data_IF_191553788859
#
_entry.id   IF_191553788859
#
_cell.length_a   1.000
_cell.length_b   1.000
_cell.length_c   1.000
_cell.angle_alpha   90.00
_cell.angle_beta   90.00
_cell.angle_gamma   90.00
#
_symmetry.space_group_name_H-M   'P 1'
#
loop_
_entity.id
_entity.type
_entity.pdbx_description
1 polymer ?
#
# COMPACT_ATOMS: atom_id res chain seq x y z
N UNK A 1 7.35 -0.44 -2.77
CA UNK A 1 7.29 0.90 -1.57
C UNK A 1 9.06 1.66 -1.85
N UNK A 2 9.17 2.52 -2.53
CA UNK A 2 10.69 3.08 -2.73
C UNK A 2 10.85 4.42 -1.15
N UNK A 3 11.91 4.29 -1.04
CA UNK A 3 12.35 5.10 -0.32
C UNK A 3 13.60 6.01 -0.87
N UNK A 4 13.53 7.33 -0.86
CA UNK A 4 14.83 8.40 -1.03
C UNK A 4 15.32 8.77 0.33
N UNK A 5 16.68 8.36 0.03
CA UNK A 5 17.18 9.34 1.41
C UNK A 5 19.18 9.48 0.99
N UNK A 6 19.64 10.69 1.59
CA UNK A 6 21.13 11.11 1.57
C UNK A 6 21.54 9.81 2.08
N UNK A 7 23.19 9.71 1.85
CA UNK A 7 23.83 8.92 2.09
C UNK A 7 24.40 8.98 3.49
N UNK A 8 24.42 9.94 4.04
CA UNK A 8 24.38 10.20 5.67
C UNK A 8 23.47 9.28 6.51
N UNK A 9 21.94 10.03 6.10
CA UNK A 9 21.21 9.04 6.81
C UNK A 9 21.03 7.50 6.29
N UNK A 10 21.80 7.17 5.13
CA UNK A 10 21.40 5.62 5.00
C UNK A 10 22.73 4.68 5.53
N UNK A 11 23.50 5.63 5.68
CA UNK A 11 25.00 5.08 6.85
C UNK A 11 24.66 5.20 8.10
N UNK A 12 23.70 6.35 8.44
CA UNK A 12 23.25 6.15 10.08
C UNK A 12 23.06 4.85 10.55
N UNK A 13 23.48 4.91 11.82
CA UNK A 13 23.24 3.49 12.89
C UNK A 13 22.89 4.38 14.22
N UNK A 14 21.44 4.02 14.43
CA UNK A 14 21.37 4.82 15.98
C UNK A 14 22.09 4.44 16.90
N UNK A 15 22.40 5.39 18.39
CA UNK A 15 23.35 5.02 19.12
C UNK A 15 22.65 3.41 20.08
N UNK A 16 21.28 3.46 20.14
CA UNK A 16 21.18 1.82 20.92
C UNK A 16 21.27 1.14 20.19
N UNK A 17 21.25 1.24 18.43
CA UNK A 17 21.62 0.07 17.69
C UNK A 17 23.06 0.35 17.33
N UNK A 18 23.92 1.11 17.88
CA UNK A 18 25.49 0.89 17.84
C UNK A 18 26.19 0.09 19.43
N UNK A 19 25.26 0.54 20.38
CA UNK A 19 25.50 -0.13 21.99
C UNK A 19 24.83 -1.58 21.61
N UNK A 20 24.13 -1.93 21.41
CA UNK A 20 23.58 -3.61 21.31
C UNK A 20 24.95 -3.90 20.11
N UNK A 21 24.93 -3.68 19.01
CA UNK A 21 26.40 -3.90 18.39
C UNK A 21 27.18 -4.23 18.92
N UNK A 22 28.10 -3.67 20.10
CA UNK A 22 28.97 -3.75 20.99
C UNK A 22 28.73 -4.24 22.17
N UNK A 23 27.35 -4.94 22.40
CA UNK A 23 26.94 -5.47 23.27
C UNK A 23 27.45 -6.84 23.23
N UNK A 24 26.88 -7.12 21.82
CA UNK A 24 26.63 -8.68 21.07
C UNK A 24 27.83 -9.12 20.86
N UNK A 25 28.51 -7.95 20.30
CA UNK A 25 30.37 -8.08 19.64
C UNK A 25 30.96 -8.92 21.04
N UNK A 26 30.71 -8.69 22.65
CA UNK A 26 31.21 -8.77 23.77
C UNK A 26 31.03 -10.33 23.70
N UNK A 27 29.20 -10.55 23.50
CA UNK A 27 28.87 -11.89 24.11
C UNK A 27 29.25 -13.25 22.68
N UNK A 28 29.89 -12.60 21.82
CA UNK A 28 30.70 -13.26 20.84
C UNK A 28 31.59 -14.13 21.35
N UNK A 29 32.32 -14.42 22.52
CA UNK A 29 33.39 -15.61 22.82
C UNK A 29 32.24 -16.87 22.61
N UNK A 30 31.03 -17.07 23.21
CA UNK A 30 30.11 -18.36 22.63
C UNK A 30 30.13 -18.73 21.29
N UNK A 31 31.00 -18.28 20.25
CA UNK A 31 30.68 -17.63 18.74
C UNK A 31 30.37 -18.55 17.60
N UNK A 32 30.49 -19.49 17.92
CA UNK A 32 30.16 -20.30 16.47
C UNK A 32 29.49 -21.61 16.57
N UNK A 33 28.19 -21.40 17.29
CA UNK A 33 26.83 -22.39 17.57
C UNK A 33 25.82 -22.66 16.39
N UNK A 34 25.74 -23.61 15.99
CA UNK A 34 24.63 -23.95 15.00
C UNK A 34 23.56 -23.91 15.96
N UNK A 35 22.81 -23.05 16.11
CA UNK A 35 21.21 -23.02 16.48
C UNK A 35 20.59 -23.80 16.36
N UNK A 36 20.62 -24.42 15.40
CA UNK A 36 19.42 -25.69 14.48
C UNK A 36 20.16 -27.13 15.34
N UNK A 37 20.99 -27.65 15.55
CA UNK A 37 21.96 -28.78 15.63
C UNK A 37 22.87 -28.78 16.91
N UNK A 38 23.18 -27.59 17.07
CA UNK A 38 23.99 -27.43 18.20
C UNK A 38 25.55 -28.12 18.00
N UNK A 39 26.06 -27.83 16.88
CA UNK A 39 27.38 -28.17 16.71
C UNK A 39 27.83 -26.90 16.63
N UNK A 40 29.42 -27.06 17.10
CA UNK A 40 29.99 -26.04 17.34
C UNK A 40 31.48 -26.34 16.20
N UNK A 41 31.85 -24.73 15.73
CA UNK A 41 32.51 -24.62 14.52
C UNK A 41 33.75 -23.75 15.34
N UNK A 42 35.02 -23.29 14.51
CA UNK A 42 36.00 -22.88 14.96
C UNK A 42 36.04 -21.86 14.23
N UNK A 43 35.02 -21.26 13.02
CA UNK A 43 34.94 -20.41 12.28
C UNK A 43 33.84 -19.71 12.26
N UNK A 44 33.35 -18.31 11.68
CA UNK A 44 32.35 -18.14 11.10
C UNK A 44 32.02 -18.52 9.93
N UNK A 45 32.41 -18.81 8.64
CA UNK A 45 32.53 -19.27 7.52
C UNK A 45 32.29 -20.63 7.98
N UNK A 46 33.19 -21.42 8.18
CA UNK A 46 32.40 -23.04 8.54
C UNK A 46 31.25 -23.14 9.15
N UNK A 47 30.48 -22.14 10.01
CA UNK A 47 29.30 -22.14 10.41
C UNK A 47 28.30 -21.66 9.15
N UNK A 48 28.48 -20.44 8.63
CA UNK A 48 28.02 -20.59 7.31
C UNK A 48 27.48 -21.47 6.22
N UNK A 49 28.86 -21.65 6.09
CA UNK A 49 28.97 -23.05 4.91
C UNK A 49 28.00 -24.09 5.61
N UNK A 50 28.24 -24.70 6.37
CA UNK A 50 27.13 -25.53 7.47
C UNK A 50 25.85 -25.60 7.68
N UNK A 51 25.51 -24.42 7.97
CA UNK A 51 23.92 -23.69 7.75
C UNK A 51 23.47 -23.82 6.13
N UNK A 52 24.46 -23.44 5.39
CA UNK A 52 23.44 -23.36 3.68
C UNK A 52 23.25 -24.62 3.14
N UNK A 53 24.77 -25.44 3.48
CA UNK A 53 24.77 -27.26 3.00
C UNK A 53 23.42 -27.73 3.73
N UNK A 54 23.51 -27.92 4.63
CA UNK A 54 22.18 -28.92 5.77
C UNK A 54 20.92 -28.43 5.80
N UNK A 55 20.99 -27.10 6.37
CA UNK A 55 20.13 -26.17 7.01
C UNK A 55 19.14 -25.66 6.12
N UNK A 56 20.27 -24.93 5.09
CA UNK A 56 18.90 -24.55 4.04
C UNK A 56 18.51 -25.31 2.88
N UNK A 57 19.20 -26.55 2.56
CA UNK A 57 18.74 -27.42 1.94
C UNK A 57 17.50 -28.27 2.03
N UNK A 58 17.79 -28.76 3.88
CA UNK A 58 16.60 -29.20 4.61
C UNK A 58 15.70 -28.34 4.75
N UNK A 59 15.35 -27.22 4.89
CA UNK A 59 14.30 -26.37 5.02
C UNK A 59 13.85 -26.10 3.30
N UNK A 60 14.35 -26.05 2.05
CA UNK A 60 13.86 -25.85 0.70
C UNK A 60 13.49 -27.19 0.92
N UNK A 61 13.29 -28.49 1.06
CA UNK A 61 13.29 -29.89 0.87
C UNK A 61 11.71 -29.33 1.48
N UNK A 62 11.31 -28.70 2.93
CA UNK A 62 10.16 -28.60 3.23
C UNK A 62 9.12 -28.05 2.87
N UNK A 63 9.86 -26.79 2.20
CA UNK A 63 8.96 -25.60 1.50
C UNK A 63 8.72 -26.40 0.32
N UNK A 64 8.97 -27.33 -0.52
CA UNK A 64 8.90 -27.42 -1.64
C UNK A 64 7.77 -29.02 -1.17
N UNK A 65 7.97 -29.84 -0.35
CA UNK A 65 6.23 -30.55 -0.13
C UNK A 65 5.52 -30.26 0.01
N UNK A 66 5.66 -28.51 0.96
CA UNK A 66 4.20 -27.99 1.43
C UNK A 66 3.65 -27.18 -0.11
N UNK A 67 4.39 -27.16 -0.59
CA UNK A 67 4.05 -26.10 -2.35
C UNK A 67 3.67 -27.40 -2.85
N UNK A 68 4.08 -28.67 -3.16
CA UNK A 68 3.80 -29.11 -4.19
C UNK A 68 2.32 -29.79 -3.30
N UNK A 69 1.59 -29.84 -2.20
CA UNK A 69 0.71 -30.52 -1.70
C UNK A 69 -0.32 -29.61 -1.48
N UNK A 70 -2.04 -29.52 -1.83
CA UNK A 70 -2.81 -29.39 -1.82
C UNK A 70 -4.01 -29.62 -0.48
N UNK A 71 -4.94 -28.53 -0.42
CA UNK A 71 -6.04 -29.03 0.66
C UNK A 71 -5.54 -29.68 2.47
N UNK A 72 -6.22 -30.41 2.67
CA UNK A 72 -6.03 -31.01 3.94
C UNK A 72 -4.47 -31.75 4.19
N UNK A 73 -4.01 -32.29 3.04
CA UNK A 73 -2.41 -32.55 3.53
C UNK A 73 -1.87 -31.44 3.24
N UNK A 74 -1.95 -30.12 2.66
CA UNK A 74 -1.13 -29.17 3.14
C UNK A 74 -1.27 -28.63 4.34
N UNK A 75 -2.44 -28.72 5.03
CA UNK A 75 -2.02 -28.01 6.35
C UNK A 75 -1.56 -28.67 7.54
N UNK A 76 -1.64 -30.11 7.31
CA UNK A 76 -0.79 -30.76 8.11
C UNK A 76 0.39 -31.33 8.09
N UNK A 77 0.81 -31.07 6.68
CA UNK A 77 2.52 -30.89 6.63
C UNK A 77 3.08 -29.34 7.07
N UNK A 78 2.41 -28.06 7.48
CA UNK A 78 2.45 -27.44 7.46
C UNK A 78 2.89 -27.07 9.37
N UNK A 79 1.53 -28.09 9.73
CA UNK A 79 1.31 -28.20 11.23
C UNK A 79 2.68 -28.93 11.80
N UNK A 80 2.97 -29.88 10.66
CA UNK A 80 3.91 -30.58 11.39
C UNK A 80 5.39 -30.39 11.00
N UNK A 81 5.75 -29.24 9.94
CA UNK A 81 6.50 -28.75 10.16
C UNK A 81 7.14 -27.51 10.70
N UNK A 82 5.97 -26.82 11.15
CA UNK A 82 5.72 -25.52 12.36
C UNK A 82 7.29 -25.26 12.74
N UNK A 83 7.53 -26.09 13.79
CA UNK A 83 8.74 -25.92 14.56
C UNK A 83 9.73 -25.79 14.16
N UNK A 84 9.95 -26.96 13.23
CA UNK A 84 11.24 -27.13 12.67
C UNK A 84 11.84 -26.03 11.69
N UNK A 85 10.71 -25.44 10.77
CA UNK A 85 10.72 -24.21 9.93
C UNK A 85 11.01 -23.04 11.08
N UNK A 86 9.97 -22.88 12.22
CA UNK A 86 10.51 -21.97 13.56
C UNK A 86 12.16 -22.22 13.88
N UNK A 87 12.56 -23.05 14.57
CA UNK A 87 14.00 -22.99 14.63
C UNK A 87 14.72 -22.64 13.81
N UNK A 88 14.62 -23.49 12.39
CA UNK A 88 15.41 -22.63 11.01
C UNK A 88 15.23 -20.89 10.90
N UNK A 89 14.11 -20.38 10.86
CA UNK A 89 13.55 -19.15 10.50
C UNK A 89 14.72 -18.33 11.36
N UNK A 90 14.93 -18.69 12.69
CA UNK A 90 15.46 -18.16 14.12
C UNK A 90 16.91 -18.25 13.85
N UNK A 91 17.63 -19.39 13.63
CA UNK A 91 18.78 -19.65 13.11
C UNK A 91 19.10 -19.06 12.38
N UNK A 92 18.64 -18.80 10.83
CA UNK A 92 18.99 -18.11 9.42
C UNK A 92 19.22 -16.48 10.00
N UNK A 93 18.67 -15.89 10.99
CA UNK A 93 18.35 -14.88 11.13
C UNK A 93 19.17 -14.43 12.13
N UNK A 94 19.98 -14.93 12.89
CA UNK A 94 21.16 -14.73 13.36
C UNK A 94 22.75 -15.46 12.62
N UNK A 95 22.73 -16.49 11.90
CA UNK A 95 23.62 -16.90 11.26
C UNK A 95 24.06 -16.18 9.70
N UNK A 96 23.10 -16.14 8.64
CA UNK A 96 22.90 -15.81 7.73
C UNK A 96 22.99 -14.43 7.61
N UNK A 97 22.72 -13.66 8.57
CA UNK A 97 22.55 -12.25 8.61
C UNK A 97 23.58 -11.82 9.23
N UNK A 98 24.43 -11.08 8.09
CA UNK A 98 26.08 -10.92 8.44
C UNK A 98 26.07 -9.61 9.70
N UNK A 99 26.59 -9.98 10.67
CA UNK A 99 26.78 -9.21 11.77
C UNK A 99 27.22 -8.02 12.27
N UNK A 100 28.24 -7.31 11.06
CA UNK A 100 28.80 -6.42 10.92
C UNK A 100 28.91 -5.69 9.38
N UNK A 101 28.53 -4.47 9.00
CA UNK A 101 28.64 -4.01 7.91
C UNK A 101 27.32 -4.01 7.16
N UNK A 102 26.36 -3.51 7.56
CA UNK A 102 24.87 -3.13 6.97
C UNK A 102 24.42 -1.88 7.37
N UNK A 103 24.46 -0.87 6.80
CA UNK A 103 23.79 0.48 6.74
C UNK A 103 22.46 0.24 6.94
N UNK A 104 21.76 1.25 6.95
CA UNK A 104 20.38 1.33 7.28
C UNK A 104 19.70 0.84 5.61
N UNK A 105 20.38 1.29 4.52
CA UNK A 105 20.11 1.11 3.35
C UNK A 105 20.01 -0.28 3.33
N UNK A 106 21.01 -1.15 3.60
CA UNK A 106 20.51 -2.69 3.42
C UNK A 106 19.55 -3.48 4.40
N UNK A 107 19.31 -3.11 5.29
CA UNK A 107 18.30 -3.22 6.12
C UNK A 107 16.96 -2.96 5.31
N UNK A 108 16.73 -1.79 4.40
CA UNK A 108 15.20 -1.26 4.04
C UNK A 108 15.37 -2.28 2.59
N UNK A 109 16.74 -2.29 1.97
CA UNK A 109 16.65 -3.31 0.92
C UNK A 109 16.43 -4.85 1.20
N UNK A 110 16.32 -5.30 2.18
CA UNK A 110 16.65 -6.36 3.07
C UNK A 110 14.21 -6.90 3.27
N UNK A 111 14.03 -5.62 4.15
CA UNK A 111 12.47 -5.47 4.10
C UNK A 111 12.18 -5.74 2.79
N UNK A 112 12.26 -5.31 1.90
CA UNK A 112 11.76 -5.14 0.68
C UNK A 112 11.63 -3.97 0.14
N UNK A 113 12.42 -2.91 0.44
CA UNK A 113 12.31 -1.45 0.06
C UNK A 113 13.19 -1.11 -0.96
N UNK A 114 12.80 -0.70 -2.22
CA UNK A 114 13.73 0.42 -3.43
C UNK A 114 14.48 1.22 -2.51
N UNK A 115 15.82 1.68 -2.61
CA UNK A 115 16.32 2.25 -2.00
C UNK A 115 17.07 3.05 -3.11
N UNK A 116 16.65 4.30 -2.94
CA UNK A 116 17.74 5.02 -4.06
C UNK A 116 18.49 6.43 -2.91
N UNK A 117 19.58 5.83 -3.18
CA UNK A 117 20.63 7.26 -3.26
C UNK A 117 20.51 8.52 -3.73
N UNK A 118 20.24 9.34 -2.99
CA UNK A 118 20.46 11.16 -3.40
C UNK A 118 21.24 11.75 -2.88
N UNK A 119 22.08 12.60 -3.75
CA UNK A 119 23.39 13.87 -3.47
C UNK A 119 22.73 14.19 -2.13
N UNK A 120 24.09 14.60 -1.12
CA UNK A 120 24.06 15.21 0.06
C UNK A 120 23.93 17.07 -0.54
N UNK A 121 22.23 16.78 -0.60
CA UNK A 121 22.04 18.88 -0.86
C UNK A 121 20.62 18.73 0.01
N UNK A 122 20.52 20.09 0.74
CA UNK A 122 19.14 20.12 1.29
C UNK A 122 18.14 19.89 0.17
N UNK A 123 17.45 19.13 0.58
CA UNK A 123 15.67 19.03 -0.34
C UNK A 123 15.63 18.04 -1.17
N UNK A 124 17.07 17.67 -1.99
CA UNK A 124 16.94 16.82 -3.18
C UNK A 124 16.72 15.41 -3.27
N UNK A 125 16.29 15.17 -1.47
CA UNK A 125 15.31 13.67 -1.27
C UNK A 125 13.81 14.06 -1.39
N UNK A 126 13.26 15.48 -0.92
CA UNK A 126 11.77 15.71 -0.85
C UNK A 126 11.68 15.96 -2.64
N UNK A 127 12.29 16.66 -2.91
CA UNK A 127 12.24 17.17 -4.50
C UNK A 127 12.25 15.43 -5.33
N UNK A 128 13.14 14.81 -4.72
CA UNK A 128 13.12 13.29 -5.54
C UNK A 128 11.74 12.12 -5.19
N UNK A 129 11.77 12.47 -4.27
CA UNK A 129 9.80 12.06 -3.96
C UNK A 129 9.03 11.87 -4.44
N UNK A 130 8.76 13.93 -4.62
CA UNK A 130 7.82 14.85 -5.23
C UNK A 130 7.71 14.16 -7.01
N UNK A 131 9.04 14.44 -7.17
CA UNK A 131 8.74 14.02 -8.68
C UNK A 131 8.45 12.79 -9.18
N UNK A 132 8.86 11.71 -8.03
CA UNK A 132 8.59 10.69 -7.97
C UNK A 132 7.04 10.13 -8.19
N UNK A 133 6.65 10.72 -7.06
CA UNK A 133 5.36 10.39 -7.27
C UNK A 133 4.51 11.37 -8.17
N UNK A 134 4.92 12.61 -8.33
CA UNK A 134 4.12 12.83 -9.68
C UNK A 134 4.12 11.78 -10.77
N UNK A 135 5.26 11.57 -11.43
CA UNK A 135 5.59 10.48 -12.22
C UNK A 135 4.78 9.25 -12.33
N UNK A 136 4.77 8.66 -11.32
CA UNK A 136 3.73 7.80 -10.97
C UNK A 136 2.46 7.79 -10.86
N UNK A 137 1.76 9.03 -10.74
CA UNK A 137 0.54 9.35 -10.43
C UNK A 137 -0.05 9.71 -11.73
N UNK A 138 1.12 10.34 -12.94
CA UNK A 138 0.84 10.60 -14.40
C UNK A 138 0.44 9.76 -15.24
N UNK A 139 1.38 8.38 -14.57
CA UNK A 139 1.44 6.68 -15.14
C UNK A 139 0.27 5.66 -14.70
N UNK A 140 -0.78 7.01 -13.91
CA UNK A 140 -1.72 5.49 -13.27
C UNK A 140 -0.97 4.44 -12.12
N UNK A 141 -0.16 4.52 -12.23
CA UNK A 141 0.59 3.57 -11.57
C UNK A 141 -0.02 2.82 -10.04
N UNK A 142 -0.20 3.66 -9.50
CA UNK A 142 -0.89 3.87 -7.96
C UNK A 142 -2.46 4.20 -7.63
N UNK A 143 -2.93 3.37 -6.75
CA UNK A 143 -4.42 3.63 -6.51
C UNK A 143 -4.00 4.75 -5.15
N UNK A 144 -2.95 4.29 -4.34
CA UNK A 144 -3.00 4.29 -2.92
C UNK A 144 -1.48 5.39 -2.71
N UNK A 145 -1.60 6.43 -1.71
CA UNK A 145 0.31 7.08 -1.99
C UNK A 145 -0.05 6.69 0.10
N UNK A 146 1.05 5.99 0.15
CA UNK A 146 1.75 6.36 1.85
C UNK A 146 2.57 7.40 2.23
N UNK A 147 2.30 8.18 2.75
CA UNK A 147 3.72 8.65 2.85
C UNK A 147 3.92 8.91 4.64
N UNK A 148 5.75 9.21 5.05
CA UNK A 148 5.75 9.07 5.90
C UNK A 148 6.98 10.05 6.25
N UNK A 149 6.52 11.31 6.77
CA UNK A 149 7.21 12.58 6.84
C UNK A 149 6.38 13.49 7.43
N UNK A 150 6.78 13.94 8.25
CA UNK A 150 6.19 15.51 9.28
C UNK A 150 6.65 16.49 8.82
N UNK A 151 7.23 16.61 7.23
CA UNK A 151 7.54 18.29 7.01
C UNK A 151 6.40 18.51 5.81
N UNK A 152 5.76 19.94 6.13
CA UNK A 152 4.78 20.27 5.48
C UNK A 152 5.09 19.99 3.87
N UNK A 153 6.33 20.61 3.26
CA UNK A 153 6.51 20.95 2.05
C UNK A 153 5.41 19.55 1.29
N UNK A 154 4.98 18.55 1.66
CA UNK A 154 4.50 17.39 1.22
C UNK A 154 2.85 17.66 0.93
N UNK A 155 2.46 19.19 1.42
CA UNK A 155 1.08 18.83 1.48
C UNK A 155 0.30 19.60 -0.13
N UNK A 156 1.46 19.62 -0.75
CA UNK A 156 0.92 20.40 -2.42
C UNK A 156 0.60 18.74 -3.20
N UNK A 157 1.49 17.78 -2.78
CA UNK A 157 1.84 16.22 -3.72
C UNK A 157 0.41 15.34 -2.94
N UNK A 158 0.50 15.80 -1.68
CA UNK A 158 -1.32 15.35 -0.81
C UNK A 158 -2.69 15.22 -1.88
N UNK A 159 -2.54 16.96 -1.94
CA UNK A 159 -3.49 17.74 -2.42
C UNK A 159 -3.90 17.12 -3.88
N UNK A 160 -2.69 17.08 -4.95
CA UNK A 160 -2.64 16.86 -6.15
C UNK A 160 -3.49 15.09 -6.20
N UNK A 161 -2.29 14.06 -5.33
CA UNK A 161 -3.21 12.51 -5.04
C UNK A 161 -4.81 12.83 -4.76
N UNK A 162 -5.06 13.52 -4.09
CA UNK A 162 -6.31 13.84 -3.69
C UNK A 162 -6.91 14.46 -4.96
N UNK A 163 -7.00 15.37 -5.84
CA UNK A 163 -7.60 15.66 -7.17
C UNK A 163 -7.75 14.51 -8.03
N UNK A 164 -6.29 13.67 -8.00
CA UNK A 164 -6.89 12.69 -8.64
C UNK A 164 -7.71 11.18 -8.41
N UNK A 165 -8.46 11.34 -7.45
CA UNK A 165 -9.00 10.41 -7.00
C UNK A 165 -8.29 9.27 -6.38
N UNK A 166 -6.78 9.52 -5.68
CA UNK A 166 -6.34 8.93 -5.03
C UNK A 166 -6.44 8.45 -3.28
N UNK A 167 -5.80 7.70 -3.14
CA UNK A 167 -5.98 7.34 -1.65
C UNK A 167 -5.09 7.87 -0.87
N UNK A 168 -4.90 8.56 -0.13
CA UNK A 168 -3.58 8.84 0.44
C UNK A 168 -3.88 8.93 2.53
N UNK A 169 -2.59 8.41 2.86
CA UNK A 169 -2.49 7.73 4.32
C UNK A 169 -0.78 8.71 4.37
N UNK A 170 -1.05 9.44 5.59
CA UNK A 170 0.26 9.71 6.53
C UNK A 170 0.40 9.54 7.61
N UNK A 171 1.67 8.69 8.02
CA UNK A 171 2.47 8.50 9.06
C UNK A 171 3.25 9.69 9.65
N UNK A 172 2.76 10.10 10.94
CA UNK A 172 3.40 11.50 10.95
C UNK A 172 3.32 11.84 12.56
N UNK A 173 4.33 12.59 13.25
CA UNK A 173 4.08 12.21 14.83
C UNK A 173 3.92 13.63 15.44
N UNK A 174 3.81 14.34 14.42
CA UNK A 174 2.89 16.01 14.99
C UNK A 174 1.42 15.75 15.08
N UNK A 175 1.17 15.94 16.22
CA UNK A 175 0.03 15.74 16.39
C UNK A 175 -1.28 16.54 15.52
N UNK A 176 -0.96 17.61 15.36
CA UNK A 176 -2.19 18.85 14.38
C UNK A 176 -1.32 18.93 13.46
N UNK A 177 -0.43 18.08 12.41
CA UNK A 177 0.32 18.88 11.12
C UNK A 177 -1.04 18.92 10.32
N UNK A 178 -0.67 19.98 9.31
CA UNK A 178 -1.55 20.11 8.12
C UNK A 178 -1.45 19.03 7.27
N UNK A 179 -0.28 17.82 7.13
CA UNK A 179 -0.33 16.90 6.43
C UNK A 179 -1.48 16.01 6.89
N UNK A 180 -1.94 15.76 7.89
CA UNK A 180 -2.45 14.88 9.04
C UNK A 180 -4.05 14.76 8.61
N UNK A 181 -4.31 16.48 8.33
CA UNK A 181 -5.73 16.87 8.14
C UNK A 181 -5.71 16.84 6.47
N UNK A 182 -5.12 17.21 5.58
CA UNK A 182 -5.20 17.19 4.21
C UNK A 182 -5.05 15.92 3.49
N UNK A 183 -4.64 14.52 4.49
CA UNK A 183 -4.57 12.69 4.56
C UNK A 183 -5.91 12.31 4.44
N UNK A 184 -6.60 11.14 3.82
CA UNK A 184 -7.99 10.69 4.15
C UNK A 184 -7.91 9.51 5.39
N UNK A 185 -6.47 9.36 5.80
CA UNK A 185 -6.40 8.58 7.20
C UNK A 185 -4.87 8.95 7.82
N UNK A 186 -4.82 9.27 8.49
CA UNK A 186 -3.28 9.22 9.48
C UNK A 186 -3.28 8.91 11.02
N UNK A 187 -1.83 8.26 10.91
CA UNK A 187 -1.21 7.72 12.32
C UNK A 187 -0.21 8.01 12.59
N UNK A 188 0.41 7.97 14.24
CA UNK A 188 1.41 8.44 14.87
C UNK A 188 2.37 7.38 14.37
N UNK A 189 3.69 7.55 15.18
CA UNK A 189 4.39 6.02 15.45
C UNK A 189 4.19 5.79 16.16
N UNK A 190 3.74 5.91 17.35
CA UNK A 190 3.39 5.36 18.58
C UNK A 190 1.93 4.56 18.28
N UNK A 191 1.00 4.96 17.27
CA UNK A 191 0.15 4.14 17.03
C UNK A 191 0.07 2.94 16.41
N UNK A 192 1.42 3.42 15.31
CA UNK A 192 1.87 2.09 14.48
C UNK A 192 2.70 1.04 15.58
N UNK A 193 3.06 1.29 16.40
CA UNK A 193 4.00 0.17 17.15
C UNK A 193 2.55 -0.11 18.03
N UNK A 194 1.94 0.07 18.52
CA UNK A 194 0.98 0.01 19.23
C UNK A 194 -0.02 -0.74 18.67
N UNK A 195 0.23 -1.26 17.13
CA UNK A 195 -0.80 -1.96 16.62
C UNK A 195 -2.10 -1.45 16.24
N UNK A 196 -2.56 0.18 16.57
CA UNK A 196 -3.73 0.70 16.47
C UNK A 196 -4.24 0.60 15.08
N UNK A 197 -2.91 1.24 14.64
CA UNK A 197 -3.01 1.63 13.17
C UNK A 197 -3.61 -0.08 12.01
N UNK A 198 -2.99 -0.90 12.46
CA UNK A 198 -3.44 -2.52 12.34
C UNK A 198 -4.79 -2.57 12.12
N UNK A 199 -5.89 -2.13 13.53
CA UNK A 199 -7.22 -2.63 13.47
C UNK A 199 -7.83 -1.70 12.96
N UNK A 200 -7.36 -0.64 12.93
CA UNK A 200 -8.02 0.93 12.13
C UNK A 200 -8.15 0.78 10.89
N UNK A 201 -7.09 0.40 9.92
CA UNK A 201 -6.54 0.46 8.63
C UNK A 201 -7.85 -0.69 8.14
N UNK A 202 -8.14 -1.55 8.55
CA UNK A 202 -9.64 -2.34 8.32
C UNK A 202 -10.45 -1.61 8.25
N UNK A 203 -11.05 -0.89 8.86
CA UNK A 203 -12.45 0.07 9.09
C UNK A 203 -12.32 1.10 7.88
N UNK A 204 -10.95 1.75 8.27
CA UNK A 204 -10.45 2.75 7.05
C UNK A 204 -10.94 2.39 5.75
N UNK A 205 -10.39 1.08 4.98
CA UNK A 205 -10.08 0.32 4.07
C UNK A 205 -11.76 0.24 3.63
N UNK A 206 -12.80 -0.04 4.76
CA UNK A 206 -14.13 -0.19 4.77
C UNK A 206 -14.70 1.11 4.04
N UNK A 207 -14.54 2.17 4.77
CA UNK A 207 -15.06 3.55 4.39
C UNK A 207 -14.90 3.91 2.93
N UNK A 208 -13.33 3.67 2.54
CA UNK A 208 -13.19 3.99 1.35
C UNK A 208 -14.24 3.45 -0.21
N UNK A 209 -14.20 1.80 0.12
CA UNK A 209 -15.26 0.82 -0.22
C UNK A 209 -16.94 1.21 -0.32
N UNK A 210 -16.99 2.02 1.01
CA UNK A 210 -18.41 2.63 0.67
C UNK A 210 -18.57 3.79 0.22
N UNK A 211 -17.49 5.06 0.12
CA UNK A 211 -17.98 5.90 -0.80
C UNK A 211 -17.78 5.69 -2.06
N UNK A 212 -16.90 4.23 -2.97
CA UNK A 212 -16.33 4.19 -4.27
C UNK A 212 -18.01 3.89 -4.42
N UNK A 213 -18.53 2.80 -3.77
CA UNK A 213 -20.23 2.38 -4.27
C UNK A 213 -21.14 4.00 -3.91
N UNK A 214 -20.97 4.71 -3.37
CA UNK A 214 -21.63 5.90 -3.09
C UNK A 214 -21.57 6.79 -4.34
N UNK A 215 -20.06 7.00 -4.99
CA UNK A 215 -19.71 7.74 -6.12
C UNK A 215 -20.46 6.63 -7.45
N UNK A 216 -20.65 5.63 -7.16
CA UNK A 216 -21.06 4.86 -8.32
C UNK A 216 -23.05 5.29 -7.96
N UNK A 217 -22.84 5.05 -7.39
CA UNK A 217 -25.07 5.54 -6.92
C UNK A 217 -25.49 7.01 -7.13
N UNK A 218 -24.35 7.83 -6.94
CA UNK A 218 -24.83 9.11 -7.37
C UNK A 218 -25.02 9.26 -8.78
N UNK A 219 -26.09 9.90 -8.76
CA UNK A 219 -27.53 9.87 -10.30
C UNK A 219 -26.91 11.21 -10.62
N UNK A 220 -25.86 11.29 -11.44
CA UNK A 220 -25.72 12.51 -12.63
C UNK A 220 -26.97 12.46 -13.41
N UNK A 221 -27.19 13.66 -13.52
CA UNK A 221 -27.96 13.90 -14.79
C UNK A 221 -27.29 14.60 -15.80
N UNK A 222 -27.37 13.51 -17.20
CA UNK A 222 -26.79 13.73 -17.81
C UNK A 222 -27.92 14.33 -19.06
N UNK A 223 -27.86 15.72 -19.20
CA UNK A 223 -29.03 16.56 -20.40
C UNK A 223 -28.52 15.84 -21.84
N UNK A 224 -27.68 15.99 -22.44
CA UNK A 224 -27.40 15.24 -23.30
C UNK A 224 -27.74 13.61 -23.75
N UNK A 225 -27.47 12.48 -22.85
CA UNK A 225 -28.16 11.34 -22.79
C UNK A 225 -30.11 11.70 -22.66
N UNK A 226 -30.20 12.45 -22.10
CA UNK A 226 -31.87 13.07 -21.84
C UNK A 226 -32.32 13.19 -23.17
N UNK A 227 -31.89 14.51 -24.06
CA UNK A 227 -31.67 15.36 -25.19
C UNK A 227 -32.01 13.98 -25.90
N UNK A 228 -31.42 12.66 -25.88
CA UNK A 228 -31.17 11.99 -27.21
C UNK A 228 -32.67 11.13 -27.36
N UNK A 229 -32.89 10.76 -25.78
CA UNK A 229 -34.03 9.85 -25.58
C UNK A 229 -35.42 10.90 -26.00
N UNK A 230 -35.40 12.00 -25.95
CA UNK A 230 -36.56 13.01 -26.41
C UNK A 230 -36.69 13.23 -27.50
N UNK A 231 -35.74 13.07 -28.53
CA UNK A 231 -34.90 13.23 -30.08
C UNK A 231 -35.51 12.19 -30.91
N UNK A 232 -35.42 10.82 -30.23
CA UNK A 232 -35.89 8.86 -30.94
C UNK A 232 -37.41 9.51 -30.81
N UNK A 233 -38.04 9.70 -29.96
CA UNK A 233 -39.51 9.85 -29.82
C UNK A 233 -40.25 10.09 -30.83
N UNK A 234 -39.75 11.03 -31.76
CA UNK A 234 -40.28 12.04 -32.65
C UNK A 234 -39.82 11.86 -34.22
N UNK A 235 -38.92 10.63 -34.44
CA UNK A 235 -38.93 10.07 -35.44
C UNK A 235 -39.49 8.95 -36.00
N UNK A 236 -40.39 8.36 -34.98
CA UNK A 236 -41.48 7.14 -35.59
C UNK A 236 -42.74 7.41 -35.95
N UNK A 237 -42.74 8.86 -36.35
CA UNK A 237 -44.19 8.82 -36.98
C UNK A 237 -44.64 9.87 -38.03
N UNK A 238 -44.01 8.61 -38.94
CA UNK A 238 -43.99 9.40 -40.40
C UNK A 238 -43.90 8.15 -41.34
N UNK A 239 -44.75 7.41 -41.90
CA UNK A 239 -45.17 6.97 -42.64
C UNK A 239 -46.61 6.44 -42.67
N UNK A 240 -47.69 6.67 -42.74
CA UNK A 240 -48.69 6.80 -43.60
C UNK A 240 -50.36 7.91 -44.26
N UNK A 241 -49.78 7.96 -45.39
CA UNK A 241 -50.37 8.59 -46.09
C UNK A 241 -51.97 8.07 -46.44
N UNK A 242 -52.63 9.37 -46.36
CA UNK A 242 -54.08 9.77 -47.59
C UNK A 242 -55.27 9.74 -46.81
N UNK A 243 -56.12 11.07 -47.42
CA UNK A 243 -57.45 11.21 -47.78
C UNK A 243 -58.10 12.16 -46.65
N UNK A 244 -58.27 13.76 -46.85
CA UNK A 244 -59.38 14.43 -47.05
C UNK A 244 -59.99 14.65 -45.87
N UNK A 245 -60.47 16.44 -45.86
CA UNK A 245 -61.72 17.47 -45.59
C UNK A 245 -62.21 16.84 -44.37
N UNK A 246 -62.03 17.89 -43.49
CA UNK A 246 -63.03 18.21 -42.58
C UNK A 246 -62.98 19.19 -41.57
N UNK A 247 -63.41 20.19 -41.32
CA UNK A 247 -63.73 21.54 -40.30
C UNK A 247 -64.17 20.38 -39.22
N UNK A 248 -63.42 20.88 -37.87
CA UNK A 248 -64.17 21.81 -36.55
C UNK A 248 -63.14 21.74 -35.76
N UNK A 249 -63.87 22.86 -34.89
CA UNK A 249 -63.24 23.83 -33.83
C UNK A 249 -63.36 23.18 -32.95
N UNK A 250 -62.31 22.51 -31.60
CA UNK A 250 -62.03 22.90 -30.78
C UNK A 250 -60.52 23.25 -30.03
N UNK A 251 -60.36 24.46 -29.53
CA UNK A 251 -59.43 24.92 -28.16
C UNK A 251 -59.09 24.08 -27.32
N UNK A 252 -58.84 22.43 -26.82
CA UNK A 252 -58.48 22.21 -25.84
C UNK A 252 -57.32 22.83 -25.64
N UNK A 253 -56.37 23.79 -24.19
CA UNK A 253 -55.37 24.27 -23.77
C UNK A 253 -55.57 23.56 -22.87
N UNK A 254 -54.73 22.25 -22.93
CA UNK A 254 -54.28 21.25 -21.93
C UNK A 254 -52.74 22.08 -20.91
N UNK A 255 -52.92 21.61 -19.98
CA UNK A 255 -51.96 22.37 -18.72
C UNK A 255 -50.81 22.04 -19.02
N UNK A 256 -49.93 23.41 -19.19
CA UNK A 256 -48.52 23.53 -19.17
C UNK A 256 -48.04 23.43 -17.48
N UNK A 257 -48.42 22.44 -16.76
CA UNK A 257 -48.23 22.67 -15.80
C UNK A 257 -46.89 20.89 -15.31
N UNK A 258 -45.90 21.80 -15.01
CA UNK A 258 -44.59 20.96 -14.60
C UNK A 258 -44.86 20.17 -13.78
N UNK A 259 -44.56 19.04 -13.91
CA UNK A 259 -44.83 17.81 -13.31
C UNK A 259 -44.36 17.77 -11.54
N UNK A 260 -43.82 18.73 -11.24
CA UNK A 260 -43.09 19.13 -9.83
C UNK A 260 -43.47 20.20 -8.76
N UNK A 261 -44.55 20.62 -9.70
CA UNK A 261 -45.87 21.44 -9.16
C UNK A 261 -46.89 20.60 -8.39
N UNK A 262 -46.29 20.22 -7.01
CA UNK A 262 -47.85 20.29 -6.13
C UNK A 262 -48.66 21.43 -5.68
N UNK A 263 -49.95 20.82 -6.27
CA UNK A 263 -50.73 22.02 -6.07
C UNK A 263 -50.98 22.05 -4.19
N UNK A 264 -50.78 23.26 -3.90
CA UNK A 264 -51.28 23.71 -2.22
C UNK A 264 -52.19 25.06 -2.70
#
# INVERSE_FOLDING_TARGET
MITYANEHALSYVPPVVKKKRKERKVSNDLEYTCRVCGRRFYTNEKLINHFKQIHECENMKRVNQIESARGSRRVNLVAKYATKMHKYKSASRDILSPKVGYGLADELRRAGFWVKCVPNKPDASDIGIRDHLLDMMDKKMVDCVLLISDDPNFVEVLEEAKSRCLRTVVVSDVREGVLKRTADASFSWEEVLMEKAKKEAVAVVGRWKDRDVLKTLEWTYDPERDRKYYLLSDIDSENWSDGENGDDHFLQKEDSGAWWELDS
#
